data_IF_073245854404
#
_entry.id   IF_073245854404
#
_cell.length_a   1.000
_cell.length_b   1.000
_cell.length_c   1.000
_cell.angle_alpha   90.00
_cell.angle_beta   90.00
_cell.angle_gamma   90.00
#
_symmetry.space_group_name_H-M   'P 1'
#
loop_
_entity.id
_entity.type
_entity.pdbx_description
1 polymer ?
#
# COMPACT_ATOMS: atom_id res chain seq x y z
N UNK A 1 0.10 20.14 17.20
CA UNK A 1 -0.85 19.22 16.74
C UNK A 1 -0.40 17.84 16.98
N UNK A 2 -0.84 16.66 17.20
CA UNK A 2 0.12 15.17 16.77
C UNK A 2 -0.27 14.99 15.32
N UNK A 3 0.77 15.17 14.83
CA UNK A 3 -0.11 14.47 13.03
C UNK A 3 0.00 13.57 13.45
N UNK A 4 -1.32 13.08 12.70
CA UNK A 4 -1.80 11.71 12.13
C UNK A 4 -0.65 10.79 11.51
N UNK A 5 -0.06 9.56 12.19
CA UNK A 5 1.08 8.73 11.97
C UNK A 5 -0.15 7.41 10.55
N UNK A 6 -0.60 7.34 10.18
CA UNK A 6 -1.87 6.55 9.55
C UNK A 6 -2.09 7.78 8.11
N UNK A 7 -1.48 7.23 7.27
CA UNK A 7 -1.46 7.53 5.99
C UNK A 7 -1.87 6.42 5.21
N UNK A 8 -3.07 6.77 4.58
CA UNK A 8 -4.20 5.54 3.52
C UNK A 8 -4.04 5.82 1.80
N UNK A 9 -3.78 7.28 1.74
CA UNK A 9 -4.06 7.78 0.20
C UNK A 9 -2.35 8.84 0.12
N UNK A 10 -2.00 8.72 -1.02
CA UNK A 10 -0.70 9.20 -0.94
C UNK A 10 -0.73 9.71 -2.44
N UNK A 11 0.01 10.81 -2.81
CA UNK A 11 0.41 11.13 -4.27
C UNK A 11 1.98 11.42 -4.54
N UNK A 12 2.21 10.53 -5.48
CA UNK A 12 3.72 10.43 -5.67
C UNK A 12 4.55 10.51 -7.36
N UNK A 13 5.13 11.17 -7.29
CA UNK A 13 5.55 11.22 -8.98
C UNK A 13 6.88 10.34 -9.07
N UNK A 14 6.79 9.28 -10.17
CA UNK A 14 7.65 8.09 -10.31
C UNK A 14 8.38 8.30 -11.74
N UNK A 15 9.78 7.93 -11.73
CA UNK A 15 10.18 8.31 -12.96
C UNK A 15 11.26 6.90 -13.53
N UNK A 16 11.34 6.36 -14.06
CA UNK A 16 12.40 5.48 -14.89
C UNK A 16 13.71 5.64 -15.35
N UNK A 17 14.37 4.94 -15.35
CA UNK A 17 15.75 5.05 -15.55
C UNK A 17 15.93 5.03 -17.19
N UNK A 18 16.72 6.27 -17.68
CA UNK A 18 16.74 5.92 -19.37
C UNK A 18 17.85 4.72 -19.77
N UNK A 19 17.50 4.39 -20.70
CA UNK A 19 18.62 3.68 -21.25
C UNK A 19 19.63 3.97 -21.99
N UNK A 20 20.55 3.60 -21.71
CA UNK A 20 22.09 4.37 -22.24
C UNK A 20 21.99 3.75 -23.50
N UNK A 21 23.14 5.14 -24.36
CA UNK A 21 23.20 5.17 -25.44
C UNK A 21 23.99 4.18 -25.76
N UNK A 22 24.06 3.07 -26.75
CA UNK A 22 24.82 2.29 -27.96
C UNK A 22 26.13 3.17 -28.49
N UNK A 23 27.32 2.48 -28.32
CA UNK A 23 28.99 3.22 -28.53
C UNK A 23 28.89 2.47 -30.16
N UNK A 24 29.69 4.14 -30.54
CA UNK A 24 29.84 4.50 -31.85
C UNK A 24 31.60 4.28 -31.95
N UNK A 25 32.20 3.67 -30.74
CA UNK A 25 33.61 3.24 -30.75
C UNK A 25 34.14 2.47 -32.38
N UNK A 26 35.09 2.87 -32.89
CA UNK A 26 36.16 2.07 -33.96
C UNK A 26 37.19 1.94 -33.00
N UNK A 27 37.41 0.05 -33.57
CA UNK A 27 39.11 -0.67 -33.10
C UNK A 27 40.20 0.25 -33.62
N UNK A 28 40.97 0.32 -32.95
CA UNK A 28 42.19 1.15 -32.94
C UNK A 28 43.48 0.19 -32.37
N UNK A 29 44.06 -0.26 -33.26
CA UNK A 29 45.52 -1.14 -32.52
C UNK A 29 46.63 -0.79 -33.43
N UNK A 30 47.55 -0.71 -32.65
CA UNK A 30 48.96 -0.24 -33.05
C UNK A 30 49.34 -0.95 -34.64
N UNK A 31 49.17 -1.68 -35.32
CA UNK A 31 49.18 -1.77 -36.54
C UNK A 31 48.19 -2.85 -37.16
N UNK A 32 46.89 -1.78 -36.91
CA UNK A 32 45.72 -2.07 -37.28
C UNK A 32 44.97 -0.66 -37.31
N UNK A 33 45.16 0.11 -38.52
CA UNK A 33 44.14 1.31 -38.76
C UNK A 33 42.91 1.35 -38.85
N UNK A 34 42.52 0.78 -39.67
CA UNK A 34 40.99 0.68 -39.75
C UNK A 34 40.42 -0.80 -39.20
N UNK A 35 40.41 -1.27 -37.90
CA UNK A 35 40.00 -1.99 -36.89
C UNK A 35 38.14 -2.61 -37.27
N UNK A 36 37.33 -1.96 -37.62
CA UNK A 36 35.71 -1.89 -37.90
C UNK A 36 35.36 -1.42 -36.50
N UNK A 37 33.80 -1.45 -36.35
CA UNK A 37 33.15 -1.39 -35.40
C UNK A 37 33.65 -2.30 -34.32
N UNK A 38 33.41 -1.54 -33.03
CA UNK A 38 33.94 -2.50 -31.66
C UNK A 38 32.82 -1.56 -30.86
N UNK A 39 31.96 -0.90 -30.95
CA UNK A 39 31.27 -0.29 -29.64
C UNK A 39 30.04 -1.14 -29.61
N UNK A 40 30.23 -1.19 -28.21
CA UNK A 40 28.81 -2.08 -27.54
C UNK A 40 27.54 -1.22 -26.65
N UNK A 41 26.92 -2.20 -26.50
CA UNK A 41 25.05 -1.91 -26.43
C UNK A 41 25.50 -0.81 -25.04
N UNK A 42 24.45 0.21 -24.81
CA UNK A 42 23.98 0.66 -23.75
C UNK A 42 23.65 -0.14 -22.61
N UNK A 43 23.78 -0.08 -21.35
CA UNK A 43 23.15 -0.52 -20.50
C UNK A 43 21.35 -0.33 -20.18
N UNK A 44 20.64 -1.06 -19.38
CA UNK A 44 19.05 -0.95 -19.84
C UNK A 44 18.48 0.08 -18.65
N UNK A 45 17.34 0.76 -18.23
CA UNK A 45 17.07 1.67 -17.51
C UNK A 45 16.46 1.14 -16.38
N UNK A 46 16.54 1.51 -15.08
CA UNK A 46 16.34 1.01 -14.36
C UNK A 46 14.41 1.04 -13.91
N UNK A 47 14.30 -0.33 -13.32
CA UNK A 47 11.87 0.23 -13.37
C UNK A 47 11.92 0.59 -11.97
N UNK A 48 10.65 1.14 -12.13
CA UNK A 48 10.01 1.30 -10.58
C UNK A 48 9.22 0.48 -10.64
N UNK A 49 9.22 -0.45 -9.63
CA UNK A 49 8.81 -1.84 -9.17
C UNK A 49 7.91 -1.64 -7.56
N UNK A 50 6.89 -1.47 -7.84
CA UNK A 50 5.77 -1.94 -6.47
C UNK A 50 6.10 -3.76 -5.63
N UNK A 51 6.49 -3.67 -4.39
CA UNK A 51 6.46 -5.11 -3.82
C UNK A 51 5.65 -4.45 -2.61
N UNK A 52 4.66 -6.42 -2.32
CA UNK A 52 3.73 -6.25 -1.68
C UNK A 52 4.54 -6.48 -0.16
N UNK A 53 4.38 -5.49 0.95
CA UNK A 53 5.05 -5.77 2.47
C UNK A 53 3.83 -6.31 3.60
N UNK A 54 3.49 -6.69 3.79
CA UNK A 54 2.77 -7.09 5.26
C UNK A 54 3.39 -6.55 6.06
N UNK A 55 4.61 -6.14 6.75
CA UNK A 55 4.70 -5.53 7.76
C UNK A 55 4.58 -3.82 7.64
N UNK A 56 4.26 -3.55 6.44
CA UNK A 56 3.80 -1.98 6.56
C UNK A 56 2.13 -2.08 6.27
N UNK A 57 1.20 -0.96 7.12
CA UNK A 57 0.43 -1.37 7.26
C UNK A 57 -0.30 0.23 7.48
N UNK A 58 0.74 1.33 6.36
CA UNK A 58 0.50 2.52 6.03
C UNK A 58 0.66 3.26 5.07
N UNK A 59 0.67 3.74 4.36
CA UNK A 59 1.10 4.58 3.62
C UNK A 59 2.42 6.05 3.70
N UNK A 60 2.77 5.88 5.39
CA UNK A 60 3.07 7.22 5.62
C UNK A 60 4.48 7.41 5.38
N UNK A 61 5.75 6.04 5.15
CA UNK A 61 7.13 6.37 4.45
C UNK A 61 7.08 7.12 3.48
N UNK A 62 5.58 6.99 2.43
CA UNK A 62 5.26 7.86 0.87
C UNK A 62 5.46 8.94 1.23
N UNK A 63 4.78 9.89 1.87
CA UNK A 63 4.27 10.64 2.15
C UNK A 63 6.10 11.60 2.70
N UNK A 64 6.78 11.17 2.70
CA UNK A 64 8.26 11.60 2.88
C UNK A 64 8.33 11.51 1.91
N UNK A 65 8.56 10.13 1.21
CA UNK A 65 9.51 10.04 -0.45
C UNK A 65 8.27 10.44 -1.40
N UNK A 66 8.34 11.52 -1.66
CA UNK A 66 7.08 11.89 -3.17
C UNK A 66 7.52 11.70 -4.23
N UNK A 67 9.06 11.65 -4.51
CA UNK A 67 9.93 11.57 -5.88
C UNK A 67 10.84 10.23 -5.46
N UNK A 68 10.53 9.07 -6.67
CA UNK A 68 10.80 8.15 -7.04
C UNK A 68 11.54 7.87 -8.03
N UNK A 69 12.86 7.76 -7.78
CA UNK A 69 13.85 7.99 -9.41
C UNK A 69 14.01 6.81 -9.61
N UNK A 70 14.12 5.42 -10.65
CA UNK A 70 15.08 4.62 -10.81
C UNK A 70 16.53 5.26 -11.64
N UNK A 71 17.53 4.27 -11.53
CA UNK A 71 18.70 4.75 -12.18
C UNK A 71 18.69 4.35 -13.51
N UNK A 72 19.67 5.58 -14.27
CA UNK A 72 19.97 5.72 -15.38
C UNK A 72 20.94 4.46 -15.73
N UNK A 73 20.62 3.95 -16.96
CA UNK A 73 22.07 2.84 -18.05
C UNK A 73 22.96 3.55 -18.50
N UNK A 74 24.19 3.12 -18.37
CA UNK A 74 24.75 3.41 -18.96
C UNK A 74 25.65 3.57 -20.51
N UNK A 75 25.86 4.07 -20.92
CA UNK A 75 26.66 4.08 -21.79
C UNK A 75 27.31 2.77 -22.30
N UNK A 76 27.28 2.06 -23.65
CA UNK A 76 28.04 1.10 -24.22
C UNK A 76 29.47 1.77 -24.35
N UNK A 77 30.55 0.66 -24.31
CA UNK A 77 32.13 1.62 -24.53
C UNK A 77 32.63 0.69 -25.53
N UNK A 78 33.84 0.82 -25.87
CA UNK A 78 35.03 -0.09 -26.26
C UNK A 78 34.91 -1.22 -26.08
N UNK A 79 35.28 -1.86 -27.25
CA UNK A 79 35.58 -3.65 -27.22
C UNK A 79 34.52 -4.45 -26.74
N UNK A 80 33.10 -4.11 -27.23
CA UNK A 80 31.79 -4.72 -27.09
C UNK A 80 31.33 -4.21 -25.99
N UNK A 81 31.83 -3.98 -25.03
CA UNK A 81 31.77 -3.88 -23.76
C UNK A 81 30.07 -3.25 -23.44
N UNK A 82 29.21 -3.91 -22.64
CA UNK A 82 27.41 -3.23 -22.41
C UNK A 82 28.28 -1.85 -21.59
N UNK A 83 27.01 -1.32 -20.82
CA UNK A 83 27.01 -0.15 -20.52
C UNK A 83 26.09 -0.63 -18.81
N UNK A 84 26.90 -0.55 -17.87
CA UNK A 84 25.54 -0.71 -16.48
C UNK A 84 24.62 -0.96 -16.57
N UNK A 85 23.55 -1.95 -16.55
CA UNK A 85 22.34 -1.14 -16.34
C UNK A 85 22.11 -0.31 -14.93
N UNK A 86 21.13 0.12 -15.12
CA UNK A 86 20.39 1.23 -14.35
C UNK A 86 19.44 0.27 -13.14
N UNK A 87 20.11 0.70 -11.51
CA UNK A 87 19.48 0.02 -10.89
C UNK A 87 17.82 0.27 -10.75
N UNK A 88 16.87 -0.82 -10.37
CA UNK A 88 15.71 -0.96 -10.13
C UNK A 88 15.33 -0.10 -9.19
N UNK A 89 14.39 0.28 -8.80
CA UNK A 89 13.53 1.44 -7.86
C UNK A 89 12.56 0.54 -7.41
N UNK A 90 12.62 0.19 -5.87
CA UNK A 90 11.79 -1.18 -5.27
C UNK A 90 10.94 0.22 -4.47
N UNK A 91 9.49 -0.08 -4.68
CA UNK A 91 8.79 1.01 -3.91
C UNK A 91 7.86 -0.37 -2.71
N UNK A 92 8.23 -0.95 -1.54
CA UNK A 92 7.41 -0.92 -0.92
C UNK A 92 6.14 -0.51 -0.35
N UNK A 93 4.69 -1.41 -0.40
CA UNK A 93 3.30 -0.71 -0.32
C UNK A 93 2.70 -2.03 0.77
N UNK A 94 1.85 -1.53 1.80
CA UNK A 94 1.36 -2.54 2.26
C UNK A 94 0.04 -3.10 1.37
N UNK A 95 -0.48 -4.67 1.59
CA UNK A 95 -1.17 -5.47 1.17
C UNK A 95 -2.59 -4.86 0.71
N UNK A 96 -3.13 -4.99 -0.26
CA UNK A 96 -4.59 -4.15 -0.87
C UNK A 96 -3.83 -2.84 -0.92
N UNK A 97 -2.90 -2.45 -1.46
CA UNK A 97 -2.60 -0.92 -1.88
C UNK A 97 -3.20 -1.21 -3.46
N UNK A 98 -3.87 -0.29 -3.93
CA UNK A 98 -4.26 0.59 -5.43
C UNK A 98 -3.59 1.41 -5.95
N UNK A 99 -3.60 1.37 -7.18
CA UNK A 99 -2.64 2.59 -7.83
C UNK A 99 -3.52 2.90 -8.52
N UNK A 100 -3.60 4.37 -8.73
CA UNK A 100 -4.18 5.17 -10.38
C UNK A 100 -3.40 6.13 -10.97
N UNK A 101 -3.59 6.60 -11.80
CA UNK A 101 -2.89 7.41 -12.67
C UNK A 101 -3.50 8.75 -12.27
N UNK A 102 -2.30 9.88 -11.45
CA UNK A 102 -3.67 11.19 -10.79
C UNK A 102 -3.61 11.81 -11.89
N UNK A 103 -3.43 11.97 -13.13
CA UNK A 103 -3.49 12.58 -13.82
C UNK A 103 -5.34 12.16 -15.10
N UNK A 104 -5.36 11.16 -15.10
CA UNK A 104 -6.52 10.81 -15.87
C UNK A 104 -7.60 9.77 -15.05
N UNK A 105 -7.03 9.64 -13.54
CA UNK A 105 -7.88 8.47 -12.76
C UNK A 105 -8.15 7.54 -13.34
N UNK A 106 -7.57 6.91 -13.95
CA UNK A 106 -7.32 5.08 -14.93
C UNK A 106 -6.76 4.65 -13.21
N UNK A 107 -7.51 3.05 -13.56
CA UNK A 107 -6.63 2.03 -12.69
C UNK A 107 -5.72 1.14 -13.48
N UNK A 108 -4.09 1.65 -12.49
CA UNK A 108 -2.72 1.02 -13.00
C UNK A 108 -2.96 -0.40 -12.37
N UNK A 109 -2.70 -0.82 -11.46
CA UNK A 109 -2.59 -2.36 -10.99
C UNK A 109 -2.81 -2.21 -9.53
N UNK A 110 -2.96 -3.30 -8.72
CA UNK A 110 -3.36 -3.32 -7.62
C UNK A 110 -2.19 -4.30 -6.73
N UNK A 111 -1.93 -4.44 -4.96
CA UNK A 111 -1.09 -4.77 -4.29
C UNK A 111 -1.47 -5.92 -3.82
N UNK A 112 -1.75 -7.09 -3.47
CA UNK A 112 -2.65 -7.63 -2.91
C UNK A 112 -1.87 -8.79 -1.54
N UNK A 113 -0.73 -8.97 -2.29
CA UNK A 113 -0.31 -10.15 -1.65
C UNK A 113 1.21 -9.63 -1.21
N UNK A 114 1.64 -10.61 -0.04
CA UNK A 114 3.50 -10.24 0.39
C UNK A 114 4.35 -10.79 -0.32
N UNK A 115 5.42 -9.68 -1.18
CA UNK A 115 6.34 -10.23 -1.88
C UNK A 115 5.98 -10.27 -3.63
N UNK A 116 4.79 -9.99 -3.84
CA UNK A 116 4.26 -9.69 -5.25
C UNK A 116 4.38 -8.13 -5.56
N UNK A 117 5.28 -8.87 -6.76
CA UNK A 117 6.45 -7.37 -7.76
C UNK A 117 5.45 -6.68 -8.76
N UNK A 118 4.98 -5.64 -8.87
CA UNK A 118 4.72 -4.93 -9.58
C UNK A 118 5.07 -3.79 -10.75
N UNK A 119 5.69 -4.20 -12.16
CA UNK A 119 6.39 -3.33 -12.97
C UNK A 119 5.73 -2.12 -12.61
N UNK A 120 5.37 -1.10 -12.32
CA UNK A 120 4.82 0.63 -12.02
C UNK A 120 5.54 1.26 -13.64
N UNK A 121 6.84 1.37 -13.54
CA UNK A 121 7.10 2.01 -14.90
C UNK A 121 8.52 1.36 -15.50
N UNK A 122 8.59 0.92 -16.59
CA UNK A 122 9.66 0.59 -17.07
C UNK A 122 10.83 1.49 -17.43
N UNK A 123 11.79 0.85 -17.02
CA UNK A 123 13.23 1.23 -17.43
C UNK A 123 13.43 1.27 -19.12
N UNK A 124 13.56 2.26 -19.78
CA UNK A 124 14.71 2.66 -21.08
C UNK A 124 15.45 1.14 -21.50
N UNK A 125 15.36 0.94 -23.10
CA UNK A 125 16.30 -0.42 -23.50
C UNK A 125 17.01 0.77 -23.49
N UNK A 126 18.48 -0.42 -23.43
CA UNK A 126 19.80 0.22 -24.23
C UNK A 126 20.21 0.48 -25.86
N UNK A 127 20.68 1.25 -26.17
CA UNK A 127 21.21 1.62 -27.58
C UNK A 127 22.18 0.44 -28.06
N UNK A 128 21.80 -0.40 -29.43
CA UNK A 128 22.56 -0.80 -29.82
C UNK A 128 23.69 -0.52 -30.37
N UNK A 129 24.93 -0.84 -30.20
CA UNK A 129 25.99 -1.00 -30.48
C UNK A 129 26.61 -0.46 -32.29
N UNK A 130 27.27 0.23 -32.27
CA UNK A 130 27.61 0.38 -33.56
C UNK A 130 28.05 -1.17 -34.66
N UNK A 131 28.67 -2.18 -33.79
CA UNK A 131 28.85 -3.23 -34.30
C UNK A 131 27.65 -4.18 -35.01
N UNK A 132 26.31 -4.15 -34.45
CA UNK A 132 25.19 -4.78 -34.72
C UNK A 132 24.59 -4.24 -36.10
N UNK A 133 24.82 -2.71 -36.37
CA UNK A 133 24.89 -2.53 -37.68
C UNK A 133 26.40 -2.38 -39.13
N UNK A 134 26.83 -3.46 -38.62
CA UNK A 134 28.04 -4.02 -39.54
C UNK A 134 26.84 -5.23 -40.95
N UNK A 135 27.33 -4.63 -41.80
CA UNK A 135 26.86 -5.09 -42.72
C UNK A 135 27.46 -5.76 -44.15
N UNK A 136 27.50 -6.78 -45.31
CA UNK A 136 28.48 -6.78 -46.00
C UNK A 136 28.76 -5.29 -47.02
N UNK A 137 27.73 -4.66 -47.11
CA UNK A 137 27.87 -3.58 -47.69
C UNK A 137 28.30 -2.30 -47.14
N UNK A 138 28.05 -2.13 -45.69
CA UNK A 138 28.48 -1.03 -44.46
C UNK A 138 29.48 -1.82 -44.07
N UNK A 139 30.28 -2.22 -43.62
CA UNK A 139 31.48 -2.26 -43.07
C UNK A 139 32.34 -1.41 -41.82
N UNK A 140 31.66 -0.37 -41.48
CA UNK A 140 32.05 0.59 -41.08
C UNK A 140 31.27 1.53 -40.30
N UNK A 141 29.95 1.18 -40.11
CA UNK A 141 28.92 2.17 -39.37
C UNK A 141 29.45 3.00 -38.40
N UNK A 142 29.01 4.43 -38.58
CA UNK A 142 29.37 5.27 -37.56
C UNK A 142 28.49 5.70 -36.49
N UNK A 143 27.33 5.19 -36.63
CA UNK A 143 26.17 5.64 -35.87
C UNK A 143 25.81 3.93 -35.14
N UNK A 144 25.23 4.72 -33.55
CA UNK A 144 24.98 3.26 -32.80
C UNK A 144 23.17 4.19 -32.18
N UNK A 145 22.83 2.90 -32.12
CA UNK A 145 21.57 3.32 -31.48
C UNK A 145 21.06 4.10 -30.21
N UNK A 146 20.42 5.16 -29.84
CA UNK A 146 20.46 6.08 -28.75
C UNK A 146 19.53 4.81 -27.65
N UNK A 147 19.85 5.15 -26.57
CA UNK A 147 18.86 4.69 -25.93
C UNK A 147 17.64 5.02 -25.64
N UNK A 148 16.85 3.97 -25.24
CA UNK A 148 14.84 4.39 -25.16
C UNK A 148 14.59 5.68 -24.01
N UNK A 149 14.26 6.64 -24.30
CA UNK A 149 13.28 7.54 -23.06
C UNK A 149 13.05 7.11 -21.73
N UNK A 150 13.23 7.77 -20.43
CA UNK A 150 12.62 7.14 -19.39
C UNK A 150 11.10 7.32 -19.56
N UNK A 151 10.20 6.83 -18.59
CA UNK A 151 9.07 6.93 -18.70
C UNK A 151 8.40 7.97 -17.18
N UNK A 152 7.80 8.79 -17.15
CA UNK A 152 7.03 9.55 -15.60
C UNK A 152 5.65 9.61 -15.63
N UNK A 153 5.14 9.50 -14.28
CA UNK A 153 4.38 9.32 -14.06
C UNK A 153 3.73 9.69 -12.96
N UNK A 154 2.47 10.73 -12.51
CA UNK A 154 2.01 10.65 -11.23
C UNK A 154 1.30 9.66 -10.45
N UNK A 155 1.08 8.87 -9.71
CA UNK A 155 0.39 7.90 -9.32
C UNK A 155 -0.36 7.88 -8.04
N UNK A 156 -1.37 7.93 -7.67
CA UNK A 156 -2.11 8.02 -6.62
C UNK A 156 -2.22 6.52 -5.86
N UNK A 157 -1.48 6.69 -4.92
CA UNK A 157 -1.87 5.15 -3.82
C UNK A 157 -2.66 5.34 -3.23
N UNK A 158 -3.60 4.26 -3.01
CA UNK A 158 -5.26 4.15 -2.26
C UNK A 158 -4.91 2.99 -1.28
N UNK A 159 -4.90 2.75 0.00
CA UNK A 159 -4.72 1.61 0.82
C UNK A 159 -6.62 1.14 0.82
N UNK A 160 -6.97 -0.25 0.44
CA UNK A 160 -7.97 -0.15 -0.01
C UNK A 160 -8.21 -1.26 1.37
N UNK A 161 -7.63 -2.03 2.37
CA UNK A 161 -7.83 -2.54 3.31
C UNK A 161 -7.44 -2.20 4.25
N UNK A 162 -8.67 -1.67 5.22
CA UNK A 162 -8.30 -0.78 6.47
C UNK A 162 -7.76 -1.72 7.83
N UNK A 163 -8.50 -3.03 7.74
CA UNK A 163 -8.48 -4.10 8.99
C UNK A 163 -8.77 -5.36 8.69
N UNK A 164 -8.15 -6.76 9.02
CA UNK A 164 -8.82 -8.35 9.05
C UNK A 164 -9.83 -8.12 9.62
N UNK A 165 -9.80 -7.22 10.94
CA UNK A 165 -11.67 -7.45 11.57
C UNK A 165 -12.41 -6.49 12.01
N UNK A 166 -12.80 -6.16 11.59
CA UNK A 166 -14.03 -4.74 11.92
C UNK A 166 -14.75 -5.08 12.99
N UNK A 167 -14.75 -4.35 14.49
CA UNK A 167 -15.23 -4.61 15.55
C UNK A 167 -17.20 -3.78 15.19
N UNK A 168 -17.97 -4.65 15.24
CA UNK A 168 -19.31 -3.86 15.42
C UNK A 168 -20.10 -4.22 16.54
N UNK A 169 -21.11 -3.39 17.09
CA UNK A 169 -21.33 -3.58 18.25
C UNK A 169 -22.35 -2.24 18.83
N UNK A 170 -23.04 -1.89 19.78
CA UNK A 170 -23.23 -0.76 20.61
C UNK A 170 -22.79 0.02 21.54
N UNK A 171 -22.74 1.18 21.29
CA UNK A 171 -21.75 2.06 22.26
C UNK A 171 -21.88 1.27 24.23
N UNK A 172 -20.50 1.21 24.07
CA UNK A 172 -20.29 0.50 26.10
C UNK A 172 -20.30 -1.03 25.56
N UNK A 173 -20.47 -1.73 24.46
CA UNK A 173 -20.66 -3.19 24.46
C UNK A 173 -18.86 -3.83 25.21
N UNK A 174 -17.48 -2.43 24.92
CA UNK A 174 -16.31 -3.05 25.21
C UNK A 174 -15.72 -3.15 23.71
N UNK A 175 -15.83 -2.20 22.86
CA UNK A 175 -14.92 -2.60 21.40
C UNK A 175 -13.62 -2.39 21.93
N UNK A 176 -13.46 -0.93 22.11
CA UNK A 176 -12.51 -0.55 22.69
C UNK A 176 -11.47 -0.88 23.77
N UNK A 177 -12.10 -1.44 24.40
CA UNK A 177 -11.73 -2.34 25.91
C UNK A 177 -10.93 -3.67 25.45
N UNK A 178 -11.78 -4.55 24.38
CA UNK A 178 -11.11 -5.38 23.69
C UNK A 178 -9.92 -4.89 22.74
N UNK A 179 -10.04 -4.21 22.12
CA UNK A 179 -8.84 -3.95 21.26
C UNK A 179 -7.32 -3.10 22.49
N UNK A 180 -8.00 -3.15 23.10
CA UNK A 180 -6.61 -2.55 23.56
C UNK A 180 -6.26 -3.89 25.08
N UNK A 181 -7.40 -4.86 24.94
CA UNK A 181 -6.60 -6.07 26.22
C UNK A 181 -5.57 -7.08 24.70
N UNK A 182 -6.36 -7.09 23.28
CA UNK A 182 -6.04 -8.31 22.90
C UNK A 182 -4.46 -7.72 21.74
N UNK A 183 -4.39 -5.97 21.36
CA UNK A 183 -3.18 -5.63 20.99
C UNK A 183 -2.11 -5.70 21.38
N UNK A 184 -1.30 -6.07 20.41
CA UNK A 184 0.42 -5.76 21.08
C UNK A 184 1.27 -4.51 21.30
N UNK A 185 0.95 -3.38 21.10
CA UNK A 185 0.94 -2.41 21.39
C UNK A 185 -0.18 -1.79 21.36
N UNK A 186 -0.37 0.09 22.16
CA UNK A 186 -1.13 0.54 22.56
C UNK A 186 -2.30 0.91 21.23
N UNK A 187 -3.51 0.93 21.12
CA UNK A 187 -4.21 0.82 20.32
C UNK A 187 -4.02 2.58 19.44
N UNK A 188 -3.93 2.86 17.99
CA UNK A 188 -3.16 4.12 17.55
C UNK A 188 -4.70 4.69 17.00
N UNK A 189 -4.76 5.86 17.46
CA UNK A 189 -6.44 6.94 16.55
C UNK A 189 -5.26 6.95 15.37
N UNK A 190 -6.55 6.93 14.45
CA UNK A 190 -5.86 7.00 13.12
C UNK A 190 -6.88 8.17 12.47
N UNK A 191 -6.67 9.14 12.44
CA UNK A 191 -6.77 10.43 12.04
C UNK A 191 -7.42 10.54 10.71
N UNK A 192 -8.15 10.20 9.84
CA UNK A 192 -8.69 10.36 8.27
C UNK A 192 -8.79 11.69 8.44
N UNK A 193 -8.73 12.83 7.84
CA UNK A 193 -8.70 13.98 6.86
C UNK A 193 -10.33 14.02 7.15
N UNK A 194 -10.95 13.42 6.33
CA UNK A 194 -12.75 13.04 5.93
C UNK A 194 -13.17 12.11 6.75
N UNK A 195 -13.08 11.91 8.25
CA UNK A 195 -13.85 11.35 8.98
C UNK A 195 -13.92 12.49 10.26
N UNK A 196 -15.18 12.81 10.69
CA UNK A 196 -15.54 12.88 12.03
C UNK A 196 -15.21 12.34 12.97
N UNK A 197 -15.05 10.55 13.12
CA UNK A 197 -15.07 10.09 14.04
C UNK A 197 -13.67 9.26 13.41
N UNK A 198 -12.58 8.88 14.31
CA UNK A 198 -11.43 8.59 14.15
C UNK A 198 -11.70 7.00 14.97
N UNK A 199 -10.89 6.19 14.24
CA UNK A 199 -10.98 4.89 14.10
C UNK A 199 -10.19 4.45 14.68
N UNK A 200 -9.98 3.55 15.64
CA UNK A 200 -8.85 3.15 16.90
C UNK A 200 -8.56 1.72 16.28
N UNK A 201 -7.15 1.22 15.28
CA UNK A 201 -6.28 0.34 15.13
C UNK A 201 -5.91 -0.10 16.02
N UNK A 202 -5.38 -1.73 16.30
CA UNK A 202 -4.61 -2.87 16.96
C UNK A 202 -4.53 -3.57 16.00
N UNK A 203 -2.64 -3.86 16.39
CA UNK A 203 -2.36 -4.70 15.89
C UNK A 203 -2.70 -6.23 16.93
N UNK A 204 -2.63 -7.38 16.71
CA UNK A 204 -3.29 -8.12 17.34
C UNK A 204 -2.44 -9.57 16.83
N UNK A 205 -1.42 -9.74 18.00
CA UNK A 205 -0.29 -10.60 18.16
C UNK A 205 -1.22 -11.81 17.98
N UNK A 206 -0.74 -13.14 16.73
CA UNK A 206 -1.10 -14.76 17.02
C UNK A 206 0.13 -15.27 17.18
N UNK A 207 0.01 -16.78 16.69
CA UNK A 207 0.89 -17.93 17.31
C UNK A 207 2.15 -17.61 16.29
N UNK A 208 3.22 -18.00 16.50
CA UNK A 208 4.36 -18.08 15.18
C UNK A 208 4.64 -16.58 14.88
N UNK A 209 4.14 -15.94 15.35
CA UNK A 209 5.21 -14.75 15.26
C UNK A 209 4.11 -13.73 13.94
N UNK A 210 2.83 -14.72 13.56
CA UNK A 210 1.78 -14.09 12.98
C UNK A 210 0.94 -12.31 13.61
N UNK A 211 0.39 -11.41 12.95
CA UNK A 211 -0.42 -10.72 13.22
C UNK A 211 -1.66 -10.62 12.54
N UNK A 212 -2.38 -10.04 12.67
CA UNK A 212 -3.67 -9.07 12.25
C UNK A 212 -4.12 -7.70 12.56
N UNK A 213 -5.07 -7.20 12.02
CA UNK A 213 -4.86 -5.95 12.20
C UNK A 213 -6.77 -5.71 12.46
N UNK A 214 -7.12 -5.29 13.47
CA UNK A 214 -8.51 -5.30 14.09
C UNK A 214 -8.81 -3.75 14.36
N UNK A 215 -9.86 -3.58 13.70
CA UNK A 215 -10.43 -2.25 13.89
C UNK A 215 -11.73 -1.94 14.47
N UNK A 216 -11.27 -0.92 15.46
CA UNK A 216 -12.76 -0.45 16.40
C UNK A 216 -13.36 0.43 15.47
N UNK A 217 -14.74 0.42 14.64
CA UNK A 217 -15.45 1.43 14.12
C UNK A 217 -16.46 2.36 14.84
N UNK A 218 -16.19 3.65 15.71
CA UNK A 218 -16.79 4.24 15.83
C UNK A 218 -18.34 4.64 15.49
N UNK A 219 -19.43 4.42 15.62
CA UNK A 219 -20.36 5.52 14.85
C UNK A 219 -21.68 4.40 14.05
N UNK A 220 -21.52 3.14 14.10
CA UNK A 220 -22.17 2.50 13.17
C UNK A 220 -23.58 2.39 13.52
N UNK A 221 -23.62 2.99 15.09
CA UNK A 221 -25.39 2.54 15.75
C UNK A 221 -25.91 3.86 16.33
N UNK A 222 -25.59 4.72 15.88
CA UNK A 222 -25.62 6.23 16.57
C UNK A 222 -26.05 6.94 15.13
N UNK A 223 -27.52 6.50 14.77
CA UNK A 223 -28.25 7.71 13.88
C UNK A 223 -27.50 7.70 12.39
N UNK A 224 -26.84 6.90 11.83
CA UNK A 224 -26.75 6.65 10.34
C UNK A 224 -27.79 6.39 9.45
N UNK A 225 -29.03 6.30 10.01
CA UNK A 225 -30.43 6.36 9.52
C UNK A 225 -31.18 7.51 9.88
N UNK A 226 -30.32 8.46 10.93
CA UNK A 226 -31.46 10.11 10.69
C UNK A 226 -30.70 11.07 9.35
N UNK A 227 -30.20 10.37 8.86
CA UNK A 227 -29.94 12.08 7.53
C UNK A 227 -28.71 13.04 8.20
N UNK A 228 -28.31 12.49 9.04
CA UNK A 228 -26.86 13.76 9.44
C UNK A 228 -25.24 13.14 8.57
N UNK A 229 -25.54 13.37 7.82
CA UNK A 229 -24.21 13.14 7.47
C UNK A 229 -22.42 12.81 7.22
N UNK A 230 -22.89 11.86 8.09
CA UNK A 230 -21.73 10.55 8.44
C UNK A 230 -21.17 10.18 7.35
N UNK A 231 -20.62 10.55 6.48
CA UNK A 231 -20.91 10.46 5.25
C UNK A 231 -20.67 9.32 4.61
N UNK A 232 -21.09 9.05 3.66
CA UNK A 232 -20.68 7.94 2.33
C UNK A 232 -18.87 7.32 2.09
N UNK A 233 -18.08 8.32 2.95
CA UNK A 233 -16.69 8.07 3.29
C UNK A 233 -16.34 6.95 4.15
N UNK A 234 -17.18 7.15 5.32
CA UNK A 234 -16.72 6.59 6.58
C UNK A 234 -17.49 4.62 6.01
N UNK A 235 -17.97 4.76 5.37
CA UNK A 235 -19.16 3.78 5.07
C UNK A 235 -18.06 2.63 4.45
N UNK A 236 -17.28 3.19 3.29
CA UNK A 236 -16.20 2.42 2.36
C UNK A 236 -15.14 1.91 3.55
N UNK A 237 -14.61 2.29 4.63
CA UNK A 237 -14.11 2.08 5.31
C UNK A 237 -14.25 0.84 5.84
N UNK A 238 -15.55 0.58 6.32
CA UNK A 238 -16.06 -1.02 6.97
C UNK A 238 -16.32 -2.07 5.65
N UNK A 239 -16.69 -1.46 4.62
CA UNK A 239 -16.37 -2.35 3.33
C UNK A 239 -14.94 -2.88 3.39
N UNK A 240 -13.86 -2.46 3.82
CA UNK A 240 -12.14 -2.79 3.46
C UNK A 240 -12.14 -3.99 4.67
N UNK A 241 -12.88 -4.52 5.68
CA UNK A 241 -12.44 -5.10 6.31
C UNK A 241 -13.05 -6.26 5.78
N UNK A 242 -11.89 -7.91 5.74
CA UNK A 242 -12.41 -9.14 5.36
C UNK A 242 -13.30 -9.90 6.84
N UNK A 243 -13.29 -9.52 7.99
CA UNK A 243 -13.87 -9.99 8.49
C UNK A 243 -14.67 -8.77 9.58
N UNK A 244 -15.95 -9.47 10.67
CA UNK A 244 -16.69 -8.44 11.14
C UNK A 244 -16.92 -9.57 12.19
N UNK A 245 -16.39 -8.85 13.44
CA UNK A 245 -16.86 -9.25 15.10
C UNK A 245 -18.01 -8.71 15.48
N UNK A 246 -18.98 -9.00 15.66
CA UNK A 246 -20.18 -8.45 15.88
C UNK A 246 -20.40 -8.50 17.71
N UNK A 247 -20.10 -7.94 18.43
CA UNK A 247 -19.89 -7.72 20.24
C UNK A 247 -21.51 -7.28 20.74
N UNK A 248 -22.23 -8.56 21.70
CA UNK A 248 -23.38 -8.44 22.72
C UNK A 248 -23.16 -8.43 23.40
N UNK A 249 -23.46 -7.61 24.45
CA UNK A 249 -23.38 -7.91 26.30
C UNK A 249 -23.75 -8.58 26.22
N UNK A 250 -23.47 -9.66 27.75
CA UNK A 250 -24.23 -10.83 28.29
C UNK A 250 -24.99 -10.01 28.99
N UNK A 251 -25.01 -8.82 29.86
CA UNK A 251 -26.04 -8.10 30.53
C UNK A 251 -27.39 -7.99 29.85
N UNK A 252 -27.41 -7.81 28.35
CA UNK A 252 -28.71 -8.22 27.19
C UNK A 252 -29.65 -8.61 27.49
N UNK A 253 -30.98 -8.48 27.65
CA UNK A 253 -32.15 -8.92 27.55
C UNK A 253 -31.93 -9.56 26.66
N UNK A 254 -31.61 -9.86 25.34
CA UNK A 254 -31.94 -11.05 24.00
C UNK A 254 -30.72 -10.30 23.22
N UNK A 255 -29.78 -11.35 23.24
CA UNK A 255 -28.62 -11.20 22.47
C UNK A 255 -29.27 -11.01 21.20
N UNK A 256 -29.96 -12.63 20.63
CA UNK A 256 -30.50 -12.49 19.30
C UNK A 256 -31.14 -11.44 18.81
N UNK A 257 -31.92 -10.62 19.75
CA UNK A 257 -32.45 -9.40 19.27
C UNK A 257 -31.56 -8.41 18.82
N UNK A 258 -30.81 -8.37 19.69
CA UNK A 258 -29.89 -7.18 19.92
C UNK A 258 -28.74 -7.42 18.20
N UNK A 259 -28.40 -8.76 18.12
CA UNK A 259 -27.70 -8.92 16.82
C UNK A 259 -28.47 -8.65 15.68
N UNK A 260 -29.85 -9.22 16.01
CA UNK A 260 -30.58 -9.07 14.46
C UNK A 260 -30.60 -7.80 14.31
N UNK A 261 -30.98 -6.55 15.54
CA UNK A 261 -30.62 -5.05 15.26
C UNK A 261 -29.60 -4.66 14.27
N UNK A 262 -28.27 -5.16 14.83
CA UNK A 262 -26.99 -4.61 14.18
C UNK A 262 -27.11 -5.09 12.70
N UNK A 263 -27.56 -6.73 13.01
CA UNK A 263 -27.91 -7.10 10.69
C UNK A 263 -28.53 -5.85 10.60
N UNK A 264 -29.57 -5.80 10.58
CA UNK A 264 -30.72 -4.81 10.24
C UNK A 264 -30.29 -3.02 9.67
N UNK A 265 -29.14 -2.52 10.83
CA UNK A 265 -28.40 -1.50 10.55
C UNK A 265 -27.50 -1.58 9.43
N UNK A 266 -26.38 -2.58 9.50
CA UNK A 266 -25.54 -3.10 8.55
C UNK A 266 -26.49 -3.32 6.85
N UNK A 267 -27.75 -3.82 7.15
CA UNK A 267 -28.43 -4.14 5.66
C UNK A 267 -29.20 -2.35 5.19
N UNK A 268 -29.46 -1.44 6.06
CA UNK A 268 -29.81 -0.45 5.74
C UNK A 268 -28.52 0.73 5.51
N UNK A 269 -27.56 0.09 5.65
CA UNK A 269 -26.42 0.88 5.42
C UNK A 269 -25.63 0.49 3.82
N UNK A 270 -25.85 -0.76 4.00
CA UNK A 270 -24.66 -1.13 2.78
C UNK A 270 -25.17 -3.14 2.78
N UNK A 271 -26.33 -3.65 1.76
CA UNK A 271 -26.41 -4.90 1.86
C UNK A 271 -25.22 -5.95 1.61
N UNK A 272 -24.41 -5.31 0.83
CA UNK A 272 -23.42 -6.16 0.24
C UNK A 272 -21.65 -6.45 1.64
N UNK A 273 -22.59 -5.87 2.48
CA UNK A 273 -21.40 -6.22 4.12
C UNK A 273 -22.35 -7.37 4.45
N UNK A 274 -23.51 -7.92 4.06
CA UNK A 274 -24.34 -9.01 4.62
C UNK A 274 -23.38 -10.72 4.17
N UNK A 275 -22.34 -10.12 2.77
CA UNK A 275 -22.03 -11.61 2.23
C UNK A 275 -20.91 -11.70 3.32
N UNK A 276 -20.26 -10.98 4.24
CA UNK A 276 -18.79 -10.96 4.93
C UNK A 276 -18.83 -12.04 5.86
N UNK A 277 -17.77 -12.64 5.63
CA UNK A 277 -17.85 -13.82 7.46
C UNK A 277 -18.13 -13.07 8.17
N UNK A 278 -18.74 -13.78 9.44
CA UNK A 278 -19.10 -12.84 10.79
C UNK A 278 -18.91 -13.70 11.94
N UNK A 279 -18.30 -13.21 12.73
CA UNK A 279 -18.50 -14.22 14.41
C UNK A 279 -19.06 -13.34 15.36
N UNK A 280 -19.73 -13.91 16.41
CA UNK A 280 -20.53 -13.25 17.16
C UNK A 280 -19.74 -13.23 18.47
N UNK A 281 -18.95 -12.41 19.39
CA UNK A 281 -19.09 -11.87 20.94
C UNK A 281 -19.49 -11.92 21.84
N UNK A 282 -19.62 -12.77 22.70
CA UNK A 282 -20.48 -12.43 23.72
C UNK A 282 -19.60 -11.76 24.59
N UNK A 283 -19.74 -10.36 25.35
CA UNK A 283 -18.66 -9.81 25.91
C UNK A 283 -19.47 -9.36 27.20
N UNK A 284 -18.65 -9.23 28.58
CA UNK A 284 -18.55 -8.99 29.67
C UNK A 284 -19.03 -10.21 30.74
N UNK A 285 -18.39 -11.38 29.81
CA UNK A 285 -18.62 -13.06 30.56
C UNK A 285 -18.14 -12.98 31.85
N UNK A 286 -17.47 -12.07 32.45
CA UNK A 286 -17.17 -11.74 34.00
C UNK A 286 -18.19 -11.88 35.08
N UNK A 287 -19.45 -11.48 34.17
CA UNK A 287 -20.52 -11.12 35.18
C UNK A 287 -21.54 -12.28 35.48
N UNK A 288 -21.10 -13.66 34.34
CA UNK A 288 -21.98 -14.56 34.08
C UNK A 288 -21.36 -16.04 34.86
N UNK A 289 -22.03 -16.98 35.67
CA UNK A 289 -21.70 -18.23 35.88
C UNK A 289 -22.09 -19.40 34.86
N UNK A 290 -21.11 -20.32 35.02
CA UNK A 290 -21.17 -20.85 34.15
C UNK A 290 -22.99 -21.45 33.85
N UNK A 291 -23.39 -22.20 34.34
CA UNK A 291 -25.12 -22.46 34.28
C UNK A 291 -25.48 -21.17 33.56
N UNK A 292 -25.61 -20.16 33.70
CA UNK A 292 -26.22 -18.97 32.92
C UNK A 292 -25.47 -18.99 31.28
N UNK A 293 -24.39 -19.24 31.37
CA UNK A 293 -23.60 -19.81 29.90
C UNK A 293 -24.14 -20.40 29.34
N UNK A 294 -24.50 -21.83 29.99
CA UNK A 294 -25.25 -23.01 29.33
C UNK A 294 -26.77 -22.71 28.56
N UNK A 295 -27.33 -21.52 29.38
CA UNK A 295 -28.40 -21.56 29.37
C UNK A 295 -28.93 -20.51 27.86
N UNK A 296 -27.78 -19.56 27.97
CA UNK A 296 -27.79 -18.41 26.61
C UNK A 296 -27.36 -19.25 25.30
N UNK A 297 -26.31 -20.47 25.69
CA UNK A 297 -25.93 -20.84 24.17
C UNK A 297 -26.95 -21.40 23.23
N UNK A 298 -27.88 -22.28 24.21
CA UNK A 298 -28.98 -22.62 22.79
C UNK A 298 -29.99 -21.36 22.35
N UNK A 299 -29.47 -20.45 22.91
CA UNK A 299 -30.63 -18.83 22.08
C UNK A 299 -29.83 -18.49 20.97
N UNK A 300 -28.28 -18.27 20.81
CA UNK A 300 -27.67 -18.03 19.92
C UNK A 300 -27.96 -18.37 18.21
N UNK A 301 -27.49 -17.78 17.52
CA UNK A 301 -28.02 -18.13 15.94
C UNK A 301 -26.73 -19.25 16.15
N UNK A 302 -27.33 -20.47 15.69
CA UNK A 302 -26.67 -21.62 15.23
C UNK A 302 -25.79 -21.55 13.63
N UNK A 303 -26.00 -20.61 13.08
CA UNK A 303 -25.28 -20.52 11.52
C UNK A 303 -24.03 -19.50 11.87
N UNK A 304 -23.77 -19.10 12.84
CA UNK A 304 -22.50 -18.51 13.05
C UNK A 304 -21.61 -18.46 14.18
N UNK A 305 -20.20 -19.10 13.92
CA UNK A 305 -19.49 -18.59 15.03
C UNK A 305 -19.59 -17.79 16.16
N UNK A 306 -19.53 -18.56 17.45
CA UNK A 306 -19.79 -17.28 18.13
C UNK A 306 -18.72 -17.86 19.55
N UNK A 307 -19.08 -16.86 20.61
CA UNK A 307 -17.56 -16.85 22.03
C UNK A 307 -17.67 -15.99 22.65
N UNK A 308 -17.97 -16.97 23.72
CA UNK A 308 -18.02 -15.89 25.47
C UNK A 308 -16.84 -15.12 25.33
N UNK A 309 -16.25 -13.63 25.86
CA UNK A 309 -15.12 -13.10 26.23
C UNK A 309 -15.55 -12.50 27.37
N UNK A 310 -14.55 -11.54 28.37
CA UNK A 310 -13.83 -10.78 29.05
C UNK A 310 -12.90 -10.58 28.87
N UNK A 311 -12.96 -9.26 28.12
CA UNK A 311 -11.92 -8.51 27.87
C UNK A 311 -10.79 -8.12 29.73
N UNK A 312 -11.72 -8.24 30.67
CA UNK A 312 -10.90 -7.70 31.79
C UNK A 312 -10.60 -8.55 32.52
N UNK A 313 -11.51 -9.97 32.31
CA UNK A 313 -11.08 -11.11 33.28
C UNK A 313 -9.62 -11.97 31.65
N UNK A 314 -9.51 -11.83 30.79
CA UNK A 314 -8.58 -12.77 29.53
C UNK A 314 -10.14 -13.55 29.01
N UNK A 315 -10.56 -14.10 29.59
CA UNK A 315 -11.58 -15.40 29.41
C UNK A 315 -11.85 -15.15 28.30
N UNK A 316 -11.52 -16.24 27.34
CA UNK A 316 -12.04 -16.85 25.89
C UNK A 316 -11.01 -15.70 25.27
N UNK A 317 -10.44 -15.13 24.95
CA UNK A 317 -9.84 -14.08 24.41
C UNK A 317 -8.69 -14.93 23.59
N UNK A 318 -8.01 -16.03 24.16
CA UNK A 318 -7.71 -17.10 22.85
C UNK A 318 -8.00 -17.87 22.12
N UNK A 319 -9.39 -18.25 22.61
CA UNK A 319 -10.79 -19.13 21.83
C UNK A 319 -11.12 -17.92 20.79
N UNK A 320 -11.49 -16.67 20.84
CA UNK A 320 -11.93 -15.49 19.94
C UNK A 320 -10.55 -15.47 18.84
N UNK A 321 -9.47 -15.13 19.34
CA UNK A 321 -8.39 -14.99 18.68
C UNK A 321 -7.84 -16.09 17.62
N UNK A 322 -8.05 -17.53 18.31
CA UNK A 322 -8.14 -18.60 17.18
C UNK A 322 -9.23 -18.71 16.33
N UNK A 323 -10.07 -18.45 16.57
CA UNK A 323 -11.49 -18.36 15.80
C UNK A 323 -11.67 -17.57 14.74
N UNK A 324 -10.81 -16.00 14.67
CA UNK A 324 -10.70 -15.20 14.25
C UNK A 324 -9.65 -15.77 13.58
N UNK A 325 -8.39 -15.94 13.80
CA UNK A 325 -7.84 -16.57 12.71
C UNK A 325 -7.79 -17.95 11.71
N UNK A 326 -8.34 -18.57 12.11
CA UNK A 326 -9.36 -19.75 11.57
C UNK A 326 -10.31 -19.11 10.09
N UNK A 327 -11.11 -18.20 10.68
CA UNK A 327 -12.16 -17.54 9.89
C UNK A 327 -11.25 -16.78 8.77
N UNK A 328 -10.03 -16.14 9.07
CA UNK A 328 -9.49 -15.19 8.17
C UNK A 328 -8.89 -15.67 6.85
N UNK A 329 -8.33 -17.56 7.35
CA UNK A 329 -7.80 -18.36 6.07
C UNK A 329 -8.63 -18.92 5.73
N UNK A 330 -10.22 -18.89 5.73
CA UNK A 330 -11.09 -20.16 4.82
C UNK A 330 -10.62 -19.34 3.68
N UNK A 331 -11.11 -20.51 2.28
CA UNK A 331 -10.79 -20.21 1.24
C UNK A 331 -11.67 -19.05 0.60
N UNK A 332 -12.60 -19.20 1.02
CA UNK A 332 -13.80 -17.55 0.92
C UNK A 332 -13.68 -16.58 1.34
N UNK A 333 -12.15 -15.97 2.65
CA UNK A 333 -12.03 -14.94 2.52
C UNK A 333 -10.66 -14.58 1.51
N UNK A 334 -10.08 -15.46 1.30
CA UNK A 334 -9.37 -15.47 0.37
C UNK A 334 -9.09 -13.85 -0.99
N UNK A 335 -8.55 -12.92 -0.29
CA UNK A 335 -8.84 -12.00 -0.87
C UNK A 335 -9.05 -11.52 -2.69
N UNK A 336 -8.27 -13.01 -3.55
CA UNK A 336 -8.19 -13.18 -4.47
C UNK A 336 -9.51 -12.80 -5.60
N UNK A 337 -10.22 -13.68 -4.74
CA UNK A 337 -12.12 -13.61 -5.31
C UNK A 337 -12.63 -12.09 -4.99
N UNK A 338 -12.42 -11.54 -4.08
CA UNK A 338 -12.66 -10.22 -3.84
C UNK A 338 -12.19 -8.44 -4.03
N UNK A 339 -11.12 -9.04 -4.86
CA UNK A 339 -10.38 -8.26 -5.15
C UNK A 339 -11.00 -8.03 -7.01
N UNK A 340 -11.05 -9.33 -7.76
CA UNK A 340 -11.64 -9.21 -8.89
C UNK A 340 -13.12 -8.03 -8.81
N UNK A 341 -13.73 -8.48 -7.28
CA UNK A 341 -14.84 -7.64 -7.92
C UNK A 341 -14.17 -6.40 -7.36
N UNK A 342 -13.52 -5.88 -6.67
CA UNK A 342 -12.62 -4.48 -6.38
C UNK A 342 -12.44 -4.18 -7.53
N UNK A 343 -11.93 -4.15 -8.28
CA UNK A 343 -10.95 -3.78 -9.63
C UNK A 343 -12.38 -3.80 -10.45
N UNK A 344 -13.51 -4.39 -10.52
CA UNK A 344 -14.27 -3.98 -11.52
C UNK A 344 -15.24 -2.87 -11.60
N UNK A 345 -15.44 -2.94 -9.90
CA UNK A 345 -15.76 -1.66 -9.44
C UNK A 345 -14.96 -0.13 -9.37
N UNK A 346 -13.82 -0.33 -9.15
CA UNK A 346 -12.36 1.03 -9.64
C UNK A 346 -12.66 1.40 -11.14
N UNK A 347 -13.21 0.72 -12.10
CA UNK A 347 -14.11 1.52 -13.07
C UNK A 347 -14.69 2.72 -12.58
N UNK A 348 -15.70 2.52 -11.83
CA UNK A 348 -16.62 3.94 -11.24
C UNK A 348 -15.99 5.17 -10.74
N UNK A 349 -15.11 5.59 -11.17
CA UNK A 349 -14.41 7.04 -11.01
C UNK A 349 -14.65 8.53 -10.57
N UNK A 350 -15.66 8.17 -10.17
CA UNK A 350 -16.24 9.62 -10.36
C UNK A 350 -16.21 10.30 -8.63
N UNK A 351 -15.47 9.82 -8.24
CA UNK A 351 -15.23 10.27 -6.45
C UNK A 351 -13.86 10.76 -6.34
N UNK A 352 -13.44 10.28 -7.20
CA UNK A 352 -11.82 10.91 -7.02
C UNK A 352 -11.94 12.15 -7.93
N UNK A 353 -12.39 12.18 -9.02
CA UNK A 353 -12.32 13.43 -9.56
C UNK A 353 -13.26 14.50 -8.86
N UNK A 354 -13.96 14.39 -7.58
CA UNK A 354 -14.41 15.03 -6.84
C UNK A 354 -13.24 15.61 -5.86
N UNK A 355 -12.79 14.77 -5.20
CA UNK A 355 -11.20 14.63 -4.69
C UNK A 355 -10.10 15.76 -5.16
N UNK A 356 -10.42 15.22 -6.32
CA UNK A 356 -9.02 16.14 -6.95
C UNK A 356 -9.39 17.49 -7.32
N UNK A 357 -10.30 17.55 -7.57
CA UNK A 357 -10.68 19.27 -7.30
C UNK A 357 -10.86 20.06 -6.09
N UNK A 358 -11.34 19.37 -4.78
CA UNK A 358 -10.46 20.30 -3.67
C UNK A 358 -9.20 20.40 -3.24
N UNK A 359 -8.53 19.36 -3.77
CA UNK A 359 -6.45 19.19 -3.42
C UNK A 359 -6.30 20.17 -4.33
N UNK A 360 -7.14 21.08 -5.67
CA UNK A 360 -6.39 21.79 -6.31
C UNK A 360 -6.27 23.35 -6.08
N UNK A 361 -7.01 23.80 -4.56
CA UNK A 361 -6.72 24.63 -4.18
C UNK A 361 -5.06 25.50 -3.12
N UNK A 362 -4.48 24.33 -2.41
CA UNK A 362 -3.41 24.38 -1.75
C UNK A 362 -2.38 24.35 -2.63
N UNK A 363 -1.49 25.59 -2.39
CA UNK A 363 0.02 25.23 -2.86
C UNK A 363 0.37 25.35 -4.58
N UNK A 364 0.39 26.41 -5.13
CA UNK A 364 1.49 26.35 -5.81
C UNK A 364 2.80 26.54 -5.40
N UNK A 365 3.18 25.52 -5.15
CA UNK A 365 4.94 25.45 -4.92
C UNK A 365 5.62 25.32 -6.47
N UNK A 366 5.64 26.34 -7.51
CA UNK A 366 6.86 26.32 -8.40
C UNK A 366 8.04 26.06 -8.04
N UNK A 367 8.52 24.85 -8.21
CA UNK A 367 9.90 24.27 -8.06
C UNK A 367 10.24 24.58 -9.72
N UNK A 368 11.14 25.45 -9.40
CA UNK A 368 11.93 25.38 -10.62
C UNK A 368 12.42 24.45 -10.90
N UNK A 369 12.33 23.38 -12.04
CA UNK A 369 13.49 22.53 -12.59
C UNK A 369 14.82 23.21 -12.87
N UNK A 370 16.01 22.85 -12.08
CA UNK A 370 17.19 22.89 -12.96
C UNK A 370 17.04 21.78 -13.81
N UNK A 371 17.48 21.70 -14.83
CA UNK A 371 17.62 21.37 -16.04
C UNK A 371 19.13 20.34 -16.14
N UNK A 372 19.04 19.28 -16.10
CA UNK A 372 20.60 18.27 -15.70
C UNK A 372 21.64 19.14 -16.75
N UNK A 373 21.21 20.20 -17.82
CA UNK A 373 22.48 20.48 -18.54
C UNK A 373 22.87 21.62 -18.20
N UNK A 374 22.67 22.38 -17.03
CA UNK A 374 23.18 23.14 -16.03
C UNK A 374 24.28 22.57 -14.88
N UNK A 375 24.35 21.41 -14.94
CA UNK A 375 25.19 20.77 -14.20
C UNK A 375 26.42 20.37 -14.44
N UNK A 376 26.91 20.39 -15.75
CA UNK A 376 28.31 20.31 -16.74
C UNK A 376 29.21 21.17 -16.19
N UNK A 377 28.63 22.63 -16.00
CA UNK A 377 29.60 23.63 -15.85
C UNK A 377 30.12 23.80 -14.51
N UNK A 378 29.58 22.84 -13.36
CA UNK A 378 30.59 22.93 -11.95
C UNK A 378 31.94 22.17 -12.18
N UNK A 379 32.29 21.22 -12.97
CA UNK A 379 33.24 20.30 -12.51
C UNK A 379 34.70 21.05 -12.53
N UNK A 380 34.66 22.69 -12.71
CA UNK A 380 35.50 23.36 -13.00
C UNK A 380 36.16 24.27 -11.54
N UNK A 381 35.74 23.98 -10.67
CA UNK A 381 36.05 24.00 -9.01
C UNK A 381 37.82 23.48 -9.07
N UNK A 382 38.28 23.70 -9.29
CA UNK A 382 40.06 23.70 -8.79
C UNK A 382 40.26 23.34 -7.32
N UNK A 383 39.89 22.02 -6.74
CA UNK A 383 40.77 22.03 -5.11
C UNK A 383 41.75 22.63 -4.78
N UNK A 384 41.91 24.18 -4.54
CA UNK A 384 43.25 24.45 -3.72
C UNK A 384 43.66 23.68 -2.40
N UNK A 385 44.65 22.77 -2.67
CA UNK A 385 45.23 21.61 -1.55
C UNK A 385 45.60 23.04 0.01
N UNK A 386 44.78 23.16 0.69
CA UNK A 386 45.56 23.82 2.03
C UNK A 386 46.49 22.62 2.72
N UNK A 387 47.61 23.40 2.25
CA UNK A 387 48.64 22.30 3.47
C UNK A 387 48.55 23.00 4.79
N UNK A 388 48.33 21.75 5.13
CA UNK A 388 48.44 21.72 7.11
C UNK A 388 49.37 21.25 7.54
N UNK A 389 50.73 22.46 7.54
CA UNK A 389 51.83 22.35 8.36
C UNK A 389 51.40 21.32 9.91
N UNK A 390 52.18 20.60 9.86
CA UNK A 390 52.34 19.62 11.33
C UNK A 390 53.24 20.21 12.35
N UNK A 391 52.27 21.41 13.26
CA UNK A 391 53.72 21.99 14.60
C UNK A 391 53.08 20.56 15.50
N UNK A 392 53.86 19.83 15.85
CA UNK A 392 54.53 19.47 17.31
C UNK A 392 55.59 19.67 17.51
N UNK A 393 55.78 20.51 18.56
CA UNK A 393 57.26 20.63 19.47
C UNK A 393 56.12 21.05 20.91
#
# INVERSE_FOLDING_TARGET
MAESNFVDYVKIYCRSGKGGRGSTHMRREKYIPNGGPDGGDGGRGGHVILRGNRNYWTLLHLRYDRHIMAGHGESGSKNRSFGKDGEDKIIEVPCGTVVYNAETGEYICDVTEHGQEVILLKGGRGGLGNWHFKTATRQAPRFAQPGEPMQEMTVIMELKLLADVGLVGFPNVGKSTLLSAVSSAKPKIANYPFTTLEPNLGIVSYRDGKSFVMADIPGIIEGASAGKGLGLRFLRHIERNSLLLFMVPADSNDIRKEYEILLNELRTFNPEMLDKQRVLAITKCDMLDQELMDEIEPTLPESIPHVFISAISGLGISTLKDMLWEELNKESNKIEGKIESIAHRAKDMSHLKEELKDEGEDEDLSYEYVDDEDIEDLEDFEYEEEDWEDDRK
#
